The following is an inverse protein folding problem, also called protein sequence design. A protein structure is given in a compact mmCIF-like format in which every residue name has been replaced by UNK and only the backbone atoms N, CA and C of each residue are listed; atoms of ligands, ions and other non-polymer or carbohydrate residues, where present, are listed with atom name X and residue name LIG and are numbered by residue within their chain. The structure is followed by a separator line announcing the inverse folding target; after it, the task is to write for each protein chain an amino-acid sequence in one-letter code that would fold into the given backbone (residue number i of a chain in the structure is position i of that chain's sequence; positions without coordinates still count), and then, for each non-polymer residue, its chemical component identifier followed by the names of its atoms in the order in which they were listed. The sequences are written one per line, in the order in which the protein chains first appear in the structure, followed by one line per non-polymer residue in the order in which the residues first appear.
data_IF_974430664292
#
_entry.id   IF_974430664292
#
_cell.length_a   1.000
_cell.length_b   1.000
_cell.length_c   1.000
_cell.angle_alpha   90.00
_cell.angle_beta   90.00
_cell.angle_gamma   90.00
#
_symmetry.space_group_name_H-M   'P 1'
#
loop_
_entity.id
_entity.type
_entity.pdbx_description
1 polymer ?
#
# COMPACT_ATOMS: atom_id res chain seq x y z
N UNK A 1 46.22 -43.69 -20.27
CA UNK A 1 45.58 -42.97 -19.84
C UNK A 1 46.60 -41.01 -19.37
N UNK A 2 45.07 -40.64 -19.61
CA UNK A 2 45.72 -38.95 -20.02
C UNK A 2 45.63 -38.35 -18.67
N UNK A 3 46.58 -37.55 -18.31
CA UNK A 3 47.31 -36.91 -17.29
C UNK A 3 46.27 -35.41 -17.13
N UNK A 4 44.74 -35.61 -17.03
CA UNK A 4 44.27 -34.35 -17.25
C UNK A 4 43.99 -33.94 -15.56
N UNK A 5 44.55 -32.49 -14.82
CA UNK A 5 44.06 -31.85 -14.13
C UNK A 5 43.12 -32.05 -13.60
N UNK A 6 42.77 -31.63 -12.30
CA UNK A 6 41.48 -31.52 -11.25
C UNK A 6 40.41 -30.90 -12.08
N UNK A 7 40.65 -29.61 -12.63
CA UNK A 7 40.14 -27.87 -13.16
C UNK A 7 39.82 -29.05 -14.62
N UNK A 8 40.36 -29.72 -15.44
CA UNK A 8 40.04 -30.37 -17.13
C UNK A 8 39.36 -31.20 -16.58
N UNK A 9 39.19 -31.86 -15.35
CA UNK A 9 38.03 -32.90 -15.51
C UNK A 9 37.09 -32.37 -14.85
N UNK A 10 36.83 -31.51 -14.33
CA UNK A 10 35.66 -30.77 -14.18
C UNK A 10 34.37 -30.22 -15.35
N UNK A 11 33.45 -30.66 -15.03
CA UNK A 11 32.45 -29.61 -16.36
C UNK A 11 32.33 -28.77 -16.47
N UNK A 12 32.09 -28.19 -17.76
CA UNK A 12 31.84 -26.69 -18.46
C UNK A 12 31.31 -25.63 -17.63
N UNK A 13 31.76 -24.31 -17.36
CA UNK A 13 30.82 -24.17 -16.43
C UNK A 13 29.62 -22.83 -17.06
N UNK A 14 29.29 -23.25 -18.25
CA UNK A 14 27.89 -22.89 -18.88
C UNK A 14 26.84 -24.13 -18.85
N UNK A 15 26.94 -25.22 -18.50
CA UNK A 15 26.37 -26.49 -18.59
C UNK A 15 25.30 -25.67 -17.55
N UNK A 16 23.97 -25.67 -18.17
CA UNK A 16 22.19 -25.52 -17.32
C UNK A 16 22.65 -23.83 -16.78
N UNK A 17 23.02 -23.22 -17.42
CA UNK A 17 23.27 -21.51 -17.22
C UNK A 17 23.92 -20.68 -18.38
N UNK A 18 23.49 -19.66 -18.43
CA UNK A 18 24.12 -18.72 -19.63
C UNK A 18 25.36 -17.77 -18.65
N UNK A 19 25.78 -17.98 -19.03
CA UNK A 19 27.40 -17.01 -18.32
C UNK A 19 27.59 -15.91 -19.38
N UNK A 20 27.18 -15.37 -20.00
CA UNK A 20 27.27 -14.46 -20.86
C UNK A 20 26.43 -13.39 -20.61
N UNK A 21 27.29 -11.62 -20.62
CA UNK A 21 27.07 -10.69 -19.95
C UNK A 21 25.32 -9.86 -20.27
N UNK A 22 24.21 -9.67 -19.83
CA UNK A 22 23.48 -9.61 -19.95
C UNK A 22 22.50 -10.93 -20.14
N UNK A 23 22.50 -11.74 -20.13
CA UNK A 23 21.73 -12.97 -20.15
C UNK A 23 22.07 -14.20 -19.21
N UNK A 24 22.63 -13.33 -17.92
CA UNK A 24 22.76 -14.33 -16.84
C UNK A 24 21.46 -14.58 -16.53
N UNK A 25 21.69 -15.90 -15.36
CA UNK A 25 20.22 -15.83 -14.19
C UNK A 25 20.86 -15.64 -12.93
N UNK A 26 21.27 -14.52 -12.75
CA UNK A 26 21.65 -14.17 -11.47
C UNK A 26 21.24 -12.47 -11.08
N UNK A 27 20.19 -12.30 -10.33
CA UNK A 27 20.39 -11.22 -9.80
C UNK A 27 20.36 -11.02 -8.11
N UNK A 28 20.22 -9.42 -8.13
CA UNK A 28 20.64 -9.07 -6.59
C UNK A 28 19.99 -8.97 -5.76
N UNK A 29 18.79 -9.39 -6.31
CA UNK A 29 17.37 -9.70 -5.60
C UNK A 29 15.96 -10.28 -5.89
N UNK A 30 16.61 -11.63 -4.73
CA UNK A 30 15.73 -13.00 -5.36
C UNK A 30 14.33 -13.10 -4.91
N UNK A 31 13.68 -12.21 -4.05
CA UNK A 31 12.18 -11.79 -4.01
C UNK A 31 11.71 -10.93 -5.31
N UNK A 32 12.48 -10.16 -6.09
CA UNK A 32 11.96 -9.39 -6.85
C UNK A 32 11.23 -9.97 -7.93
N UNK A 33 10.21 -9.89 -8.58
CA UNK A 33 9.16 -10.51 -9.70
C UNK A 33 9.70 -9.79 -10.65
N UNK A 34 10.14 -9.61 -11.67
CA UNK A 34 10.40 -9.72 -12.96
C UNK A 34 9.29 -9.35 -14.02
N UNK A 35 8.90 -8.32 -14.22
CA UNK A 35 7.52 -8.10 -15.19
C UNK A 35 7.16 -6.88 -14.38
N UNK A 36 5.83 -6.71 -15.54
CA UNK A 36 5.40 -5.30 -14.99
C UNK A 36 3.86 -5.93 -14.47
N UNK A 37 3.50 -4.99 -12.71
CA UNK A 37 2.24 -5.73 -12.24
C UNK A 37 0.89 -5.61 -13.09
N UNK A 38 -0.17 -6.07 -12.85
CA UNK A 38 -1.19 -5.60 -13.44
C UNK A 38 -2.32 -4.21 -12.41
N UNK A 39 -2.20 -4.43 -11.55
CA UNK A 39 -2.07 -3.17 -10.64
C UNK A 39 -0.61 -2.38 -10.78
N UNK A 40 -0.82 -0.94 -11.03
CA UNK A 40 0.62 -0.81 -10.81
C UNK A 40 1.02 0.52 -9.62
N UNK A 41 0.87 -0.30 -8.24
CA UNK A 41 1.28 0.03 -7.39
C UNK A 41 3.15 0.37 -7.31
N UNK A 42 4.03 0.06 -8.07
CA UNK A 42 4.98 -0.18 -8.38
C UNK A 42 5.35 1.69 -8.74
N UNK A 43 4.58 2.19 -8.96
CA UNK A 43 4.93 3.53 -9.39
C UNK A 43 3.38 4.57 -8.26
N UNK A 44 3.89 5.97 -7.95
CA UNK A 44 3.58 7.14 -8.18
C UNK A 44 2.15 7.03 -9.02
N UNK A 45 0.69 7.16 -8.22
CA UNK A 45 -0.50 7.69 -8.97
C UNK A 45 0.06 9.44 -9.27
N UNK A 46 -0.31 9.37 -10.95
CA UNK A 46 -0.14 10.78 -11.58
C UNK A 46 -0.90 12.10 -10.69
N UNK A 47 -1.06 13.33 -10.64
CA UNK A 47 -1.33 14.26 -9.67
C UNK A 47 -2.94 14.72 -10.66
N UNK A 48 -2.19 14.52 -11.98
CA UNK A 48 -4.01 14.77 -12.56
C UNK A 48 -3.58 13.39 -13.64
N UNK A 49 -4.93 12.75 -13.67
CA UNK A 49 -5.38 11.58 -14.43
C UNK A 49 -5.57 12.25 -16.20
N UNK A 50 -4.82 11.43 -16.83
CA UNK A 50 -5.45 11.23 -18.60
C UNK A 50 -6.91 11.12 -18.46
N UNK A 51 -7.63 11.49 -19.78
CA UNK A 51 -9.07 11.36 -20.22
C UNK A 51 -9.08 9.90 -21.19
N UNK A 52 -7.67 9.21 -21.20
CA UNK A 52 -7.61 7.74 -22.09
C UNK A 52 -6.15 7.56 -20.73
N UNK A 53 -6.68 7.58 -19.58
CA UNK A 53 -5.40 6.75 -18.94
C UNK A 53 -6.32 5.58 -18.52
N UNK A 54 -5.67 4.19 -18.88
CA UNK A 54 -6.27 2.63 -19.13
C UNK A 54 -5.55 2.09 -17.88
N UNK A 55 -4.54 2.64 -16.85
CA UNK A 55 -3.76 2.31 -15.83
C UNK A 55 -4.62 2.32 -14.28
N UNK A 56 -4.98 1.05 -13.76
CA UNK A 56 -4.87 1.05 -12.50
C UNK A 56 -3.64 1.31 -11.56
N UNK A 57 -3.99 1.97 -10.34
CA UNK A 57 -2.74 2.28 -9.51
C UNK A 57 -2.59 1.79 -8.02
N UNK A 58 -4.15 0.80 -7.70
CA UNK A 58 -4.32 0.82 -6.55
C UNK A 58 -5.37 1.46 -6.00
N UNK A 59 -6.08 2.27 -6.40
CA UNK A 59 -7.01 3.11 -5.62
C UNK A 59 -8.48 3.01 -6.59
N UNK A 60 -8.77 2.29 -7.27
CA UNK A 60 -9.78 1.75 -7.78
C UNK A 60 -10.64 1.40 -7.45
N UNK A 61 -12.11 1.13 -6.53
CA UNK A 61 -13.24 0.62 -5.89
C UNK A 61 -13.56 -0.31 -6.83
N UNK A 62 -13.35 -1.42 -5.49
CA UNK A 62 -14.24 -3.27 -5.88
C UNK A 62 -15.49 -2.88 -6.31
N UNK A 63 -15.68 -4.03 -7.62
CA UNK A 63 -16.78 -4.26 -8.40
C UNK A 63 -18.30 -3.76 -7.49
N UNK A 64 -18.02 -4.58 -5.79
CA UNK A 64 -19.28 -4.36 -5.10
C UNK A 64 -19.40 -2.65 -4.65
N UNK A 65 -18.40 -1.97 -4.53
CA UNK A 65 -18.57 -0.80 -4.31
C UNK A 65 -19.01 0.11 -5.50
N UNK A 66 -18.77 -0.05 -6.37
CA UNK A 66 -19.47 0.75 -7.58
C UNK A 66 -20.86 -0.40 -7.69
N UNK A 67 -21.49 -0.94 -7.68
CA UNK A 67 -22.58 -1.31 -7.57
C UNK A 67 -23.23 -1.14 -6.65
N UNK A 68 -22.69 -0.94 -5.16
CA UNK A 68 -23.35 -0.32 -3.92
C UNK A 68 -22.54 0.28 -3.47
N UNK A 69 -22.63 1.77 -4.19
CA UNK A 69 -22.08 3.28 -3.71
C UNK A 69 -22.73 3.15 -1.91
N UNK A 70 -21.18 3.86 -0.96
CA UNK A 70 -21.95 4.05 0.28
C UNK A 70 -21.92 5.34 -0.02
N UNK A 71 -22.90 5.26 1.09
CA UNK A 71 -23.57 7.00 1.49
C UNK A 71 -22.46 8.54 0.99
N UNK A 72 -21.55 8.36 1.35
CA UNK A 72 -21.02 9.53 1.32
C UNK A 72 -19.53 9.04 -0.17
N UNK A 73 -20.05 8.39 -1.03
CA UNK A 73 -19.83 8.48 -2.22
C UNK A 73 -20.71 9.07 -3.40
N UNK A 74 -21.29 10.37 -2.87
CA UNK A 74 -22.40 11.12 -2.81
C UNK A 74 -21.68 12.25 -3.51
N UNK A 75 -21.05 12.40 -1.82
CA UNK A 75 -20.03 13.70 -1.41
C UNK A 75 -18.72 13.95 -2.36
N UNK A 76 -18.54 12.61 -2.93
CA UNK A 76 -17.10 12.30 -3.36
C UNK A 76 -15.98 12.69 -2.45
N UNK A 77 -16.47 11.77 -1.56
CA UNK A 77 -15.90 11.63 0.07
C UNK A 77 -15.26 9.81 -0.83
N UNK A 78 -14.02 9.22 -1.05
CA UNK A 78 -13.46 8.42 -1.16
C UNK A 78 -13.01 7.75 -0.17
N UNK A 79 -12.89 5.73 0.04
CA UNK A 79 -12.45 4.81 0.89
C UNK A 79 -11.08 5.14 1.51
N UNK A 80 -10.51 5.43 0.38
CA UNK A 80 -8.77 6.69 0.57
C UNK A 80 -8.61 7.74 1.47
N UNK A 81 -9.51 8.60 1.82
CA UNK A 81 -9.92 9.80 2.73
C UNK A 81 -10.00 9.23 3.59
N UNK A 82 -10.73 8.15 4.71
CA UNK A 82 -11.21 7.97 5.63
C UNK A 82 -9.39 7.16 6.21
N UNK A 83 -8.16 6.06 5.24
CA UNK A 83 -7.42 6.12 5.64
C UNK A 83 -6.32 6.75 5.46
N UNK A 84 -6.36 7.81 5.15
CA UNK A 84 -5.39 9.02 5.25
C UNK A 84 -5.01 9.16 6.91
N UNK A 85 -3.97 9.48 7.34
CA UNK A 85 -3.92 9.72 8.82
C UNK A 85 -3.84 11.20 8.60
N UNK A 86 -4.12 11.64 9.57
CA UNK A 86 -5.11 13.00 10.12
C UNK A 86 -3.98 13.31 11.63
N UNK A 87 -3.89 14.89 11.40
CA UNK A 87 -3.51 15.49 12.76
C UNK A 87 -4.73 16.01 13.90
N UNK A 88 -4.06 15.37 15.14
CA UNK A 88 -5.43 15.42 16.04
C UNK A 88 -6.60 16.75 16.18
N UNK A 89 -5.56 17.87 16.18
CA UNK A 89 -6.71 19.11 15.72
C UNK A 89 -7.40 19.45 14.58
N UNK A 90 -6.98 18.22 13.31
CA UNK A 90 -7.76 18.47 12.12
C UNK A 90 -9.05 17.28 12.28
N UNK A 91 -8.78 16.51 13.27
CA UNK A 91 -9.80 15.61 13.51
C UNK A 91 -10.67 16.63 14.22
N UNK A 92 -10.29 16.40 15.61
CA UNK A 92 -11.12 17.35 16.91
C UNK A 92 -11.92 18.53 15.80
N UNK A 93 -11.69 19.27 15.12
CA UNK A 93 -12.33 20.39 13.99
C UNK A 93 -13.29 19.72 13.12
N UNK A 94 -12.78 17.94 12.78
CA UNK A 94 -14.00 17.18 12.12
C UNK A 94 -15.09 17.05 12.34
N UNK A 95 -14.95 16.34 13.56
CA UNK A 95 -16.09 15.90 14.88
C UNK A 95 -16.91 16.93 15.25
N UNK A 96 -16.34 17.68 15.71
CA UNK A 96 -16.82 19.42 16.32
C UNK A 96 -17.84 19.83 14.92
N UNK A 97 -17.35 19.82 13.73
CA UNK A 97 -18.34 20.09 12.81
C UNK A 97 -19.46 19.22 12.63
N UNK A 98 -19.46 17.91 12.61
CA UNK A 98 -19.98 16.66 12.60
C UNK A 98 -20.95 17.30 13.44
N UNK A 99 -21.29 17.73 14.62
CA UNK A 99 -22.24 18.21 15.39
C UNK A 99 -21.64 17.13 16.78
N UNK A 100 -20.92 16.01 16.73
CA UNK A 100 -20.23 15.05 17.85
C UNK A 100 -19.70 15.87 18.77
N UNK A 101 -19.80 17.00 18.93
CA UNK A 101 -19.15 17.76 20.17
C UNK A 101 -19.55 17.49 21.56
N UNK A 102 -20.44 16.84 21.70
CA UNK A 102 -20.30 15.74 23.26
C UNK A 102 -19.46 14.37 23.03
N UNK A 103 -19.64 13.77 22.19
CA UNK A 103 -18.32 12.61 21.73
C UNK A 103 -17.31 13.13 21.65
N UNK A 104 -16.32 14.15 21.91
CA UNK A 104 -14.88 14.60 22.29
C UNK A 104 -14.40 13.91 23.62
N UNK A 105 -15.49 14.06 24.65
CA UNK A 105 -14.73 12.81 25.74
C UNK A 105 -14.35 11.51 25.52
N UNK A 106 -15.36 11.08 24.35
CA UNK A 106 -15.16 9.46 24.36
C UNK A 106 -13.97 9.34 23.18
N UNK A 107 -13.87 10.48 22.42
CA UNK A 107 -12.71 10.81 21.30
C UNK A 107 -11.45 10.27 22.05
N UNK A 108 -11.06 10.99 23.19
CA UNK A 108 -9.80 11.03 23.92
C UNK A 108 -9.78 10.02 24.34
N UNK A 109 -10.71 9.37 24.75
CA UNK A 109 -10.16 7.53 25.06
C UNK A 109 -10.40 6.71 23.71
N UNK A 110 -10.59 6.88 22.83
CA UNK A 110 -10.52 6.23 21.43
C UNK A 110 -9.45 6.75 20.74
N UNK A 111 -8.67 8.19 21.05
CA UNK A 111 -7.26 8.26 20.57
C UNK A 111 -6.20 7.57 21.27
N UNK A 112 -6.41 7.77 22.45
CA UNK A 112 -5.32 7.19 23.36
C UNK A 112 -5.46 5.54 22.92
N UNK A 113 -6.99 4.61 23.01
CA UNK A 113 -6.63 3.41 22.47
C UNK A 113 -6.11 3.36 21.21
N UNK A 114 -6.50 3.74 20.01
CA UNK A 114 -6.07 4.17 18.47
C UNK A 114 -4.92 3.94 18.41
N UNK A 115 -4.10 5.17 19.11
CA UNK A 115 -2.45 5.18 19.37
C UNK A 115 -1.84 3.99 20.09
N UNK A 116 -2.33 3.48 20.77
CA UNK A 116 -1.69 2.03 21.25
C UNK A 116 -1.95 0.84 20.25
N UNK A 117 -2.71 0.81 19.74
CA UNK A 117 -3.41 0.03 18.53
C UNK A 117 -2.29 0.25 17.22
N UNK A 118 -2.45 1.28 17.10
CA UNK A 118 -1.51 1.91 15.60
C UNK A 118 0.02 2.11 15.45
N UNK A 119 0.45 1.61 16.91
CA UNK A 119 1.85 1.91 16.68
C UNK A 119 2.60 2.96 16.99
N UNK A 120 1.97 3.77 17.51
CA UNK A 120 2.74 5.42 17.64
C UNK A 120 3.50 6.71 16.60
N UNK A 121 2.98 6.53 15.02
CA UNK A 121 3.30 7.17 13.96
C UNK A 121 3.27 8.38 14.34
N UNK A 122 4.41 9.13 13.83
CA UNK A 122 4.33 10.88 13.61
C UNK A 122 3.43 11.56 12.93
N UNK A 123 2.52 10.96 12.33
CA UNK A 123 1.52 11.24 10.83
C UNK A 123 0.54 11.22 11.78
N UNK A 124 -0.26 10.88 12.24
CA UNK A 124 -1.60 11.15 12.99
C UNK A 124 -2.57 9.56 12.84
N UNK A 125 -3.68 10.40 13.43
CA UNK A 125 -4.87 8.83 13.36
C UNK A 125 -5.54 9.02 11.80
N UNK A 126 -6.02 7.54 11.38
CA UNK A 126 -7.13 7.47 10.33
C UNK A 126 -8.42 7.57 11.03
N UNK A 127 -9.19 8.17 10.40
CA UNK A 127 -10.56 8.17 10.37
C UNK A 127 -11.27 6.43 11.05
N UNK A 128 -10.52 5.67 9.85
CA UNK A 128 -10.95 4.28 10.14
C UNK A 128 -10.31 3.85 11.65
N UNK A 129 -8.63 4.01 11.82
CA UNK A 129 -8.67 3.45 13.35
C UNK A 129 -9.18 3.92 14.38
N UNK A 130 -9.93 5.41 14.40
CA UNK A 130 -10.53 6.00 15.61
C UNK A 130 -11.66 5.09 15.68
N UNK A 131 -12.28 4.88 14.54
CA UNK A 131 -13.56 4.02 14.17
C UNK A 131 -13.47 2.33 14.81
N UNK A 132 -12.77 1.95 14.90
CA UNK A 132 -12.16 0.62 15.24
C UNK A 132 -11.77 0.48 16.27
N UNK A 133 -10.96 1.33 16.90
CA UNK A 133 -10.88 1.61 18.55
C UNK A 133 -12.90 1.82 19.25
N UNK A 134 -13.37 2.35 18.46
CA UNK A 134 -14.92 3.06 19.10
C UNK A 134 -15.65 1.81 19.10
N UNK A 135 -15.21 0.63 18.20
CA UNK A 135 -15.89 -0.67 17.87
C UNK A 135 -17.52 -0.62 16.90
N UNK A 136 -17.20 0.50 16.18
CA UNK A 136 -18.49 0.73 15.59
C UNK A 136 -18.23 0.49 13.79
#
# INVERSE_FOLDING_TARGET
MGNYTAEQQAPDADLGRSIRPGWRNVSDDPERSFGLPMVRTDKPMPHVRGVADYQNYGDEPGARAVLNPPSYSELGVEPADFATPLPLPALVNIFARAGLAEALTQLAAAVEQAFHEAGGGELGLSVIELRRALGV
#
